data_IF_771798012579
#
_entry.id   IF_771798012579
#
_cell.length_a   1.000
_cell.length_b   1.000
_cell.length_c   1.000
_cell.angle_alpha   90.00
_cell.angle_beta   90.00
_cell.angle_gamma   90.00
#
_symmetry.space_group_name_H-M   'P 1'
#
loop_
_entity.id
_entity.type
_entity.pdbx_description
1 polymer ?
#
# COMPACT_ATOMS: atom_id res chain seq x y z
N UNK A 1 26.68 -6.12 -7.56
CA UNK A 1 26.30 -4.60 -7.68
C UNK A 1 24.80 -4.41 -7.47
N UNK A 2 24.05 -4.76 -7.17
CA UNK A 2 22.34 -4.32 -6.91
C UNK A 2 22.01 -4.05 -5.36
N UNK A 3 22.85 -4.96 -4.60
CA UNK A 3 23.30 -4.54 -3.32
C UNK A 3 23.85 -3.18 -2.52
N UNK A 4 24.75 -2.82 -3.57
CA UNK A 4 25.48 -2.07 -3.35
C UNK A 4 24.42 -0.78 -3.61
N UNK A 5 23.85 -0.63 -5.30
CA UNK A 5 22.89 0.29 -5.17
C UNK A 5 21.48 0.45 -4.20
N UNK A 6 21.03 -0.58 -3.76
CA UNK A 6 19.71 -0.68 -3.13
C UNK A 6 19.97 -0.41 -1.70
N UNK A 7 21.50 -0.23 -0.89
CA UNK A 7 21.87 -0.12 0.27
C UNK A 7 22.26 1.41 -0.03
N UNK A 8 22.93 2.13 -1.19
CA UNK A 8 23.18 3.30 -1.17
C UNK A 8 21.34 4.27 -1.29
N UNK A 9 20.40 3.47 -2.14
CA UNK A 9 19.23 4.25 -2.57
C UNK A 9 18.32 4.18 -1.21
N UNK A 10 18.46 3.51 -0.18
CA UNK A 10 17.47 3.26 1.17
C UNK A 10 18.18 3.66 2.01
N UNK A 11 19.85 4.26 2.32
CA UNK A 11 20.21 5.18 3.37
C UNK A 11 19.66 6.39 2.36
N UNK A 12 19.90 6.90 1.43
CA UNK A 12 19.87 8.07 1.06
C UNK A 12 18.21 8.61 1.35
N UNK A 13 17.07 7.96 0.84
CA UNK A 13 15.85 7.71 1.20
C UNK A 13 15.79 7.75 2.86
N UNK A 14 16.19 6.97 3.66
CA UNK A 14 15.74 6.86 5.19
C UNK A 14 16.89 8.34 5.80
N UNK A 15 17.50 8.48 5.30
CA UNK A 15 18.62 9.79 6.03
C UNK A 15 18.02 11.37 6.00
N UNK A 16 17.53 11.59 4.60
CA UNK A 16 16.96 12.66 4.65
C UNK A 16 15.17 12.93 4.73
N UNK A 17 14.71 12.13 5.56
CA UNK A 17 13.18 11.52 5.75
C UNK A 17 12.37 11.49 5.11
N UNK A 18 12.65 11.19 3.52
CA UNK A 18 12.32 11.09 2.32
C UNK A 18 10.88 9.70 2.16
N UNK A 19 11.04 8.70 2.84
CA UNK A 19 9.72 7.48 2.60
C UNK A 19 8.81 7.91 4.14
N UNK A 20 7.46 7.84 3.58
CA UNK A 20 6.31 7.75 4.84
C UNK A 20 6.42 7.78 5.80
N UNK A 21 6.49 7.88 7.01
CA UNK A 21 6.27 7.39 8.23
C UNK A 21 5.70 6.30 8.50
N UNK A 22 4.26 6.58 7.83
CA UNK A 22 3.32 4.53 8.31
C UNK A 22 3.94 3.76 7.56
N UNK A 23 4.80 4.12 5.94
CA UNK A 23 5.22 2.79 5.53
C UNK A 23 6.57 1.96 6.09
N UNK A 24 6.16 0.56 6.17
CA UNK A 24 7.00 -0.07 7.09
C UNK A 24 7.15 -1.38 6.13
N UNK A 25 6.91 -1.50 4.89
CA UNK A 25 7.21 -2.88 4.32
C UNK A 25 9.11 -2.17 3.59
N UNK A 26 9.75 -3.19 4.05
CA UNK A 26 10.99 -3.35 3.42
C UNK A 26 12.14 -2.23 3.83
N UNK A 27 11.69 -1.30 5.03
CA UNK A 27 12.13 -0.69 5.88
C UNK A 27 13.33 -0.83 6.63
N UNK A 28 13.97 -0.28 6.46
CA UNK A 28 15.13 -0.71 7.99
C UNK A 28 14.66 -0.61 10.09
N UNK A 29 15.05 -1.57 10.63
CA UNK A 29 13.99 -1.24 11.95
C UNK A 29 12.52 -1.46 11.64
N UNK A 30 12.00 -1.46 10.77
CA UNK A 30 10.44 -1.95 10.73
C UNK A 30 9.98 -3.44 10.06
N UNK A 31 8.64 -3.57 10.64
CA UNK A 31 8.49 -5.29 10.55
C UNK A 31 6.72 -5.12 10.55
N UNK A 32 6.34 -6.29 10.32
CA UNK A 32 4.60 -6.29 10.58
C UNK A 32 4.32 -5.80 11.54
N UNK A 33 4.83 -6.65 12.83
CA UNK A 33 4.75 -6.39 14.21
C UNK A 33 4.92 -5.00 14.51
N UNK A 34 5.82 -4.26 14.04
CA UNK A 34 5.95 -2.66 14.21
C UNK A 34 4.77 -1.76 14.06
N UNK A 35 4.34 -2.05 12.54
CA UNK A 35 3.10 -1.96 11.77
C UNK A 35 1.92 -2.30 12.60
N UNK A 36 1.90 -3.47 13.28
CA UNK A 36 0.69 -3.83 13.74
C UNK A 36 0.40 -3.44 14.95
N UNK A 37 1.54 -3.27 16.14
CA UNK A 37 1.37 -2.84 17.10
C UNK A 37 1.49 -1.60 17.52
N UNK A 38 1.47 -0.29 16.65
CA UNK A 38 1.28 0.93 16.79
C UNK A 38 -0.11 0.79 16.07
N UNK A 39 -0.56 0.03 15.20
CA UNK A 39 -2.09 -0.07 14.62
C UNK A 39 -3.09 -0.33 15.11
N UNK A 40 -2.76 -1.22 16.08
CA UNK A 40 -3.94 -2.41 17.11
C UNK A 40 -3.86 -1.86 18.21
N UNK A 41 -2.81 -0.94 18.59
CA UNK A 41 -2.96 0.29 20.07
C UNK A 41 -3.55 1.43 19.63
N UNK A 42 -3.77 2.16 18.15
CA UNK A 42 -4.89 2.93 18.12
C UNK A 42 -6.01 2.49 17.68
N UNK A 43 -6.76 1.75 17.33
CA UNK A 43 -7.72 1.00 16.99
C UNK A 43 -8.19 0.68 18.82
N UNK A 44 -7.42 0.16 19.45
CA UNK A 44 -8.07 -0.19 20.99
C UNK A 44 -7.97 0.97 21.79
N UNK A 45 -7.69 1.68 21.75
CA UNK A 45 -7.31 3.08 22.55
C UNK A 45 -8.97 4.25 21.80
N UNK A 46 -9.30 3.56 20.69
CA UNK A 46 -10.55 4.35 19.92
C UNK A 46 -11.80 3.47 20.35
N UNK A 47 -11.74 1.93 20.24
CA UNK A 47 -12.48 1.15 20.80
C UNK A 47 -12.76 1.44 22.66
N UNK A 48 -11.77 1.75 23.40
CA UNK A 48 -11.93 1.92 24.79
C UNK A 48 -12.81 3.35 24.83
N UNK A 49 -12.75 3.95 24.06
CA UNK A 49 -13.33 5.63 24.17
C UNK A 49 -14.68 5.27 23.20
N UNK A 50 -14.85 4.45 23.04
CA UNK A 50 -16.22 3.56 21.72
C UNK A 50 -16.17 4.27 20.86
N UNK A 51 -15.22 5.21 20.28
CA UNK A 51 -15.52 5.88 18.68
C UNK A 51 -15.09 4.45 17.59
N UNK A 52 -16.15 4.69 16.88
CA UNK A 52 -16.14 3.96 15.74
C UNK A 52 -14.92 4.49 14.49
N UNK A 53 -14.11 3.27 14.19
CA UNK A 53 -13.55 3.66 13.35
C UNK A 53 -13.65 3.33 11.96
N UNK A 54 -14.01 3.15 10.87
CA UNK A 54 -13.92 3.04 9.70
C UNK A 54 -12.42 2.53 8.68
N UNK A 55 -11.97 1.39 8.39
CA UNK A 55 -11.29 1.01 7.66
C UNK A 55 -11.39 0.43 6.23
N UNK A 56 -10.32 1.08 5.37
CA UNK A 56 -10.95 0.47 3.90
C UNK A 56 -9.45 0.32 3.70
N UNK A 57 -9.70 -1.45 3.30
CA UNK A 57 -8.54 -1.83 2.97
C UNK A 57 -8.45 -2.31 1.37
N UNK A 58 -7.27 -2.16 0.77
CA UNK A 58 -6.90 -1.21 -0.12
C UNK A 58 -6.09 -2.87 -1.02
N UNK A 59 -6.16 -3.10 -1.82
CA UNK A 59 -5.30 -4.32 -2.73
C UNK A 59 -5.13 -4.25 -4.25
N UNK A 60 -3.91 -3.89 -4.53
CA UNK A 60 -3.63 -3.48 -5.99
C UNK A 60 -3.44 -4.57 -6.79
N UNK A 61 -4.08 -4.16 -7.88
CA UNK A 61 -3.81 -5.02 -8.81
C UNK A 61 -2.82 -5.27 -9.46
N UNK A 62 -1.99 -6.46 -9.17
CA UNK A 62 -0.27 -6.66 -9.62
C UNK A 62 0.75 -5.47 -9.77
N UNK A 63 0.66 -4.96 -8.22
CA UNK A 63 1.52 -3.96 -7.71
C UNK A 63 2.60 -3.66 -7.97
N UNK A 64 3.30 -4.65 -8.11
CA UNK A 64 5.43 -4.80 -8.56
C UNK A 64 5.24 -5.04 -9.90
N UNK A 65 4.51 -5.48 -10.66
CA UNK A 65 4.20 -5.43 -12.32
C UNK A 65 3.85 -5.05 -13.05
N UNK A 66 2.90 -3.98 -12.68
CA UNK A 66 2.41 -2.73 -13.31
C UNK A 66 3.07 -1.28 -13.15
N UNK A 67 4.13 -1.23 -12.19
CA UNK A 67 5.03 0.04 -12.07
C UNK A 67 5.55 0.92 -13.82
N UNK A 68 5.31 1.64 -13.77
CA UNK A 68 5.37 2.47 -15.46
C UNK A 68 7.03 2.74 -14.90
N UNK A 69 7.62 2.24 -15.94
CA UNK A 69 9.03 2.55 -15.48
C UNK A 69 9.78 4.24 -15.64
N UNK A 70 8.99 4.69 -16.52
CA UNK A 70 9.34 6.14 -16.85
C UNK A 70 8.89 7.05 -15.66
N UNK A 71 7.91 6.76 -15.33
CA UNK A 71 6.96 7.33 -14.12
C UNK A 71 8.64 7.05 -12.99
N UNK A 72 8.41 5.88 -12.44
CA UNK A 72 9.38 5.77 -11.44
C UNK A 72 10.82 6.42 -11.73
N UNK A 73 11.51 6.20 -13.01
CA UNK A 73 12.82 6.85 -13.01
C UNK A 73 12.04 8.55 -12.60
N UNK A 74 11.12 9.33 -13.18
CA UNK A 74 11.11 10.59 -12.94
C UNK A 74 10.69 10.54 -11.02
N UNK A 75 10.10 10.04 -10.35
CA UNK A 75 10.32 9.81 -9.24
C UNK A 75 11.26 9.88 -8.62
N UNK A 76 12.31 8.52 -8.69
CA UNK A 76 13.84 8.52 -8.50
C UNK A 76 14.59 9.53 -8.44
N UNK A 77 14.58 10.44 -9.57
CA UNK A 77 15.30 11.69 -9.84
C UNK A 77 14.72 12.90 -8.83
N UNK A 78 13.25 12.57 -8.41
CA UNK A 78 12.26 13.94 -7.71
C UNK A 78 13.02 13.68 -6.33
N UNK A 79 13.39 12.37 -6.01
CA UNK A 79 13.81 12.09 -4.59
C UNK A 79 15.38 12.05 -4.36
N UNK A 80 16.01 12.57 -5.40
CA UNK A 80 17.16 12.92 -5.72
C UNK A 80 18.81 11.72 -6.17
N UNK A 81 17.87 10.45 -6.04
CA UNK A 81 18.52 9.61 -7.24
C UNK A 81 18.87 10.17 -8.83
N UNK A 82 19.83 10.39 -8.86
CA UNK A 82 20.71 10.89 -10.12
C UNK A 82 21.97 10.41 -10.64
N UNK A 83 22.59 10.95 -12.08
CA UNK A 83 23.35 10.35 -12.74
C UNK A 83 23.67 9.02 -12.35
N UNK A 84 24.39 8.56 -12.09
CA UNK A 84 25.06 6.99 -12.84
C UNK A 84 24.30 6.29 -12.29
N UNK A 85 23.93 6.73 -11.10
CA UNK A 85 22.94 5.82 -10.40
C UNK A 85 21.49 5.65 -10.97
N UNK A 86 20.99 6.42 -11.54
CA UNK A 86 19.61 6.77 -11.76
C UNK A 86 19.69 6.21 -13.33
N UNK A 87 20.76 6.19 -14.22
CA UNK A 87 21.31 5.57 -15.31
C UNK A 87 21.14 4.28 -15.36
N UNK A 88 22.34 3.42 -13.90
CA UNK A 88 21.90 2.03 -14.14
C UNK A 88 21.03 1.28 -13.79
N UNK A 89 20.17 2.15 -12.57
CA UNK A 89 18.02 1.66 -12.49
C UNK A 89 17.80 1.62 -13.72
N UNK A 90 17.92 2.55 -14.55
CA UNK A 90 16.86 3.01 -16.15
C UNK A 90 17.84 0.99 -17.13
N UNK A 91 19.31 1.22 -16.83
CA UNK A 91 19.36 -0.14 -17.30
C UNK A 91 19.15 -1.48 -17.00
N UNK A 92 18.72 -1.42 -15.72
CA UNK A 92 18.86 -2.50 -14.73
C UNK A 92 17.07 -2.70 -15.25
N UNK A 93 16.27 -1.82 -15.17
CA UNK A 93 14.99 -1.68 -15.89
C UNK A 93 14.33 -2.61 -17.25
N UNK A 94 15.50 -1.75 -17.56
CA UNK A 94 15.29 -1.66 -19.97
C UNK A 94 15.68 -3.00 -20.49
N UNK A 95 15.24 -3.78 -21.23
CA UNK A 95 15.48 -4.57 -22.30
C UNK A 95 15.28 -5.63 -21.33
N UNK A 96 14.68 -5.93 -20.29
CA UNK A 96 14.18 -7.46 -19.72
C UNK A 96 13.15 -8.12 -20.94
N UNK A 97 13.36 -9.32 -20.21
CA UNK A 97 12.51 -10.22 -21.33
C UNK A 97 11.91 -11.08 -20.33
N UNK A 98 10.36 -12.03 -20.40
CA UNK A 98 10.08 -13.12 -19.44
C UNK A 98 10.38 -13.98 -20.08
N UNK A 99 9.96 -15.45 -20.03
CA UNK A 99 9.68 -16.79 -20.24
C UNK A 99 8.63 -17.42 -18.92
N UNK A 100 7.32 -17.94 -19.52
CA UNK A 100 7.25 -19.09 -18.90
C UNK A 100 7.43 -20.82 -18.88
N UNK A 101 8.25 -21.48 -18.05
CA UNK A 101 7.82 -22.76 -18.17
C UNK A 101 7.06 -23.63 -17.42
N UNK A 102 6.32 -24.66 -18.01
CA UNK A 102 5.85 -25.48 -17.08
C UNK A 102 5.88 -26.57 -17.80
N UNK A 103 6.30 -27.88 -16.76
CA UNK A 103 6.67 -29.10 -17.13
C UNK A 103 7.56 -29.22 -18.38
N UNK A 104 8.44 -28.43 -18.15
CA UNK A 104 9.72 -28.22 -19.32
C UNK A 104 9.50 -28.07 -20.45
N UNK A 105 8.33 -27.65 -20.50
CA UNK A 105 7.91 -26.98 -21.94
C UNK A 105 8.10 -25.35 -21.31
N UNK A 106 8.21 -24.46 -22.68
CA UNK A 106 8.71 -22.89 -22.78
C UNK A 106 7.74 -21.88 -23.27
N UNK A 107 7.01 -20.77 -22.96
CA UNK A 107 6.33 -20.02 -23.48
C UNK A 107 7.57 -19.18 -24.59
N UNK A 108 6.77 -18.83 -25.79
CA UNK A 108 7.42 -17.40 -26.22
C UNK A 108 8.21 -16.28 -25.53
N UNK A 109 9.41 -15.82 -25.68
CA UNK A 109 9.89 -15.11 -24.75
C UNK A 109 9.18 -13.49 -25.17
N UNK A 110 8.41 -13.02 -23.94
CA UNK A 110 8.05 -11.68 -24.37
C UNK A 110 8.77 -10.42 -23.25
N UNK A 111 8.48 -8.93 -24.12
CA UNK A 111 9.36 -8.01 -23.53
C UNK A 111 8.59 -7.69 -21.85
N UNK A 112 9.46 -7.58 -21.36
CA UNK A 112 9.10 -6.84 -20.01
C UNK A 112 8.88 -5.82 -19.99
N UNK A 113 8.20 -4.65 -20.03
CA UNK A 113 7.48 -3.06 -20.22
C UNK A 113 7.58 -2.59 -18.90
N UNK A 114 7.49 -2.94 -17.93
CA UNK A 114 6.27 -2.29 -16.78
C UNK A 114 6.88 -3.43 -15.67
N UNK A 115 6.53 -2.77 -14.32
CA UNK A 115 6.95 -3.24 -13.43
C UNK A 115 8.51 -3.77 -12.76
N UNK A 116 8.52 -3.75 -11.36
CA UNK A 116 9.75 -3.86 -11.05
C UNK A 116 10.19 -5.48 -10.82
N UNK A 117 11.25 -6.04 -10.47
CA UNK A 117 11.72 -7.24 -10.64
C UNK A 117 11.63 -7.59 -9.33
N UNK A 118 10.58 -9.00 -9.33
CA UNK A 118 10.28 -9.79 -8.20
C UNK A 118 11.35 -10.41 -8.09
N UNK A 119 11.91 -11.17 -6.72
CA UNK A 119 13.22 -11.78 -6.29
C UNK A 119 14.43 -11.31 -6.18
N UNK A 120 14.13 -10.00 -6.48
CA UNK A 120 15.61 -8.81 -6.45
C UNK A 120 15.71 -8.19 -5.73
N UNK A 121 16.79 -7.12 -4.94
CA UNK A 121 17.22 -6.74 -3.87
C UNK A 121 16.49 -5.78 -3.72
N UNK A 122 17.03 -4.85 -5.66
CA UNK A 122 16.75 -3.58 -5.51
C UNK A 122 15.08 -3.04 -5.80
N UNK A 123 14.08 -4.46 -6.56
CA UNK A 123 13.26 -4.15 -6.47
C UNK A 123 12.20 -3.75 -5.71
N UNK A 124 11.72 -4.19 -4.45
CA UNK A 124 10.80 -3.74 -3.18
C UNK A 124 11.22 -2.12 -2.99
N UNK A 125 12.58 -1.59 -2.89
CA UNK A 125 13.07 -0.65 -2.46
C UNK A 125 12.42 0.54 -4.07
N UNK A 126 12.51 0.08 -4.71
CA UNK A 126 12.20 1.10 -6.32
C UNK A 126 10.16 1.00 -6.18
N UNK A 127 10.06 -0.16 -5.80
CA UNK A 127 8.29 0.07 -5.72
C UNK A 127 7.72 0.87 -3.94
N UNK A 128 9.00 1.08 -2.72
CA UNK A 128 8.59 1.97 -2.36
C UNK A 128 8.42 3.40 -2.84
N UNK A 129 9.74 3.29 -3.44
CA UNK A 129 9.45 5.19 -4.21
C UNK A 129 8.57 5.19 -4.83
N UNK A 130 7.97 4.33 -5.62
CA UNK A 130 6.75 4.84 -6.47
C UNK A 130 5.79 5.26 -5.70
N UNK A 131 5.27 4.02 -4.62
CA UNK A 131 3.96 4.40 -3.73
C UNK A 131 4.06 5.52 -2.48
N UNK A 132 5.26 6.12 -2.31
CA UNK A 132 5.56 7.05 -1.98
C UNK A 132 4.93 8.45 -1.60
N UNK A 133 4.63 8.82 -2.60
CA UNK A 133 3.17 10.36 -2.72
C UNK A 133 1.98 9.77 -2.31
N UNK A 134 1.15 8.73 -2.21
CA UNK A 134 -0.19 8.09 -2.51
C UNK A 134 -0.26 8.90 -1.03
N UNK A 135 0.10 9.06 0.17
CA UNK A 135 0.32 9.82 1.51
C UNK A 135 0.07 10.85 1.36
N UNK A 136 0.50 11.91 0.02
CA UNK A 136 0.55 13.21 0.42
C UNK A 136 -0.93 13.65 -0.40
N UNK A 137 -1.64 12.28 -0.95
CA UNK A 137 -3.43 12.82 -1.90
C UNK A 137 -4.00 12.84 -0.01
N UNK A 138 -4.08 12.13 0.81
CA UNK A 138 -4.26 12.20 2.13
C UNK A 138 -4.95 13.23 2.78
N UNK A 139 -5.66 13.85 2.69
CA UNK A 139 -6.12 15.51 3.66
C UNK A 139 -6.62 15.05 5.07
N UNK A 140 -7.39 13.95 5.69
CA UNK A 140 -8.10 13.68 6.58
C UNK A 140 -8.11 12.43 7.37
N UNK A 141 -7.70 11.02 6.27
CA UNK A 141 -7.80 10.21 7.05
C UNK A 141 -6.15 9.71 7.37
N UNK A 142 -5.93 8.53 7.99
CA UNK A 142 -4.49 7.79 7.47
C UNK A 142 -4.54 7.32 6.92
N UNK A 143 -3.50 7.15 6.62
CA UNK A 143 -2.62 5.93 5.86
C UNK A 143 -1.75 5.16 6.18
N UNK A 144 -1.87 3.30 5.75
CA UNK A 144 -0.81 2.62 6.32
C UNK A 144 -0.60 2.15 5.27
N UNK A 145 1.07 1.42 5.21
CA UNK A 145 1.14 0.94 4.17
C UNK A 145 2.09 0.26 4.60
N UNK A 146 2.00 -1.65 4.20
CA UNK A 146 3.22 -2.38 4.23
C UNK A 146 3.48 -2.80 2.60
N UNK A 147 4.44 -2.53 1.87
CA UNK A 147 4.25 -2.11 0.57
C UNK A 147 3.35 -1.92 -0.16
N UNK A 148 2.68 -2.95 -0.83
CA UNK A 148 1.47 -2.73 -1.53
C UNK A 148 0.18 -2.59 -0.48
N UNK A 149 0.34 -3.54 0.99
CA UNK A 149 -0.63 -3.75 1.69
C UNK A 149 -0.84 -2.50 2.01
N UNK A 150 -2.02 -1.55 1.85
CA UNK A 150 -2.66 -0.59 2.18
C UNK A 150 -3.74 -0.42 2.90
N UNK A 151 -3.83 0.22 3.90
CA UNK A 151 -5.48 0.55 4.49
C UNK A 151 -5.48 2.47 4.80
N UNK A 152 -6.26 2.56 4.21
CA UNK A 152 -6.72 4.64 4.58
C UNK A 152 -8.19 4.11 5.45
N UNK A 153 -7.54 4.74 7.03
CA UNK A 153 -8.72 5.02 7.47
C UNK A 153 -9.26 5.83 8.77
N UNK A 154 -10.19 6.18 8.97
CA UNK A 154 -10.67 7.17 9.89
C UNK A 154 -11.75 7.05 11.51
N UNK A 155 -11.35 7.71 12.16
CA UNK A 155 -12.57 7.83 13.18
C UNK A 155 -13.64 8.58 12.97
N UNK A 156 -15.20 7.44 13.49
CA UNK A 156 -16.57 8.48 12.53
C UNK A 156 -17.04 8.88 13.90
N UNK A 157 -17.64 10.36 13.92
CA UNK A 157 -18.00 10.63 14.74
C UNK A 157 -19.83 10.99 14.08
N UNK A 158 -19.62 11.54 13.11
CA UNK A 158 -20.89 11.75 12.11
C UNK A 158 -20.93 11.22 10.57
N UNK A 159 -21.93 11.48 9.86
CA UNK A 159 -21.81 11.87 8.70
C UNK A 159 -20.89 12.44 7.77
N UNK A 160 -20.43 13.26 8.31
CA UNK A 160 -18.98 14.22 7.38
C UNK A 160 -17.81 13.73 7.55
N UNK A 161 -17.75 12.68 8.77
CA UNK A 161 -16.45 12.19 8.72
C UNK A 161 -16.20 10.65 7.74
N UNK A 162 -17.59 10.14 7.36
CA UNK A 162 -17.56 9.13 6.52
C UNK A 162 -17.15 10.17 5.21
N UNK A 163 -18.07 11.37 4.81
CA UNK A 163 -17.95 11.92 3.52
C UNK A 163 -16.09 12.56 3.25
N UNK A 164 -15.32 12.71 4.89
CA UNK A 164 -14.09 13.09 4.47
C UNK A 164 -13.39 11.77 4.35
N UNK A 165 -13.69 10.36 4.67
CA UNK A 165 -13.09 9.39 4.24
C UNK A 165 -13.59 8.94 2.94
N UNK A 166 -14.27 9.13 1.91
CA UNK A 166 -14.48 9.23 0.80
C UNK A 166 -13.88 10.01 0.25
N UNK A 167 -13.64 11.32 0.00
CA UNK A 167 -13.00 12.05 -0.30
C UNK A 167 -11.28 11.83 -0.62
N UNK A 168 -11.11 11.07 0.52
CA UNK A 168 -9.45 10.55 0.65
C UNK A 168 -9.18 9.77 -0.34
N UNK A 169 -10.66 8.55 -0.02
CA UNK A 169 -10.53 7.49 -0.94
C UNK A 169 -10.55 8.00 -2.60
N UNK A 170 -11.47 8.82 -2.95
CA UNK A 170 -11.47 9.33 -3.98
C UNK A 170 -9.87 9.81 -4.76
N UNK A 171 -9.23 10.56 -3.57
CA UNK A 171 -7.82 11.17 -3.94
C UNK A 171 -7.08 9.41 -3.90
N UNK A 172 -7.36 8.70 -3.53
CA UNK A 172 -6.30 7.49 -3.65
C UNK A 172 -6.53 7.08 -5.46
N UNK A 173 -8.00 6.96 -5.77
CA UNK A 173 -8.65 6.70 -6.84
C UNK A 173 -7.62 7.44 -8.48
N UNK A 174 -7.66 9.11 -7.75
CA UNK A 174 -7.10 10.11 -8.68
C UNK A 174 -5.38 10.02 -8.86
N UNK A 175 -4.63 9.28 -7.75
CA UNK A 175 -3.14 9.05 -7.77
C UNK A 175 -2.99 7.52 -8.62
N UNK A 176 -4.18 6.74 -8.65
CA UNK A 176 -4.14 5.69 -9.46
C UNK A 176 -3.76 6.05 -10.95
N UNK A 177 -4.70 7.08 -11.47
CA UNK A 177 -5.03 7.73 -12.50
C UNK A 177 -3.42 8.23 -13.25
N UNK A 178 -3.25 9.07 -12.17
CA UNK A 178 -1.96 10.01 -12.49
C UNK A 178 -0.89 9.46 -12.68
N UNK A 179 -0.97 8.13 -11.76
CA UNK A 179 0.23 6.75 -11.85
C UNK A 179 0.47 5.42 -12.40
N UNK A 180 -0.83 5.71 -13.20
CA UNK A 180 -0.85 4.44 -13.70
C UNK A 180 -0.72 3.30 -12.92
N UNK A 181 -0.93 2.99 -11.69
CA UNK A 181 -1.20 2.17 -11.11
C UNK A 181 -3.21 1.57 -11.11
N UNK A 182 -3.56 0.64 -10.46
CA UNK A 182 -4.75 0.28 -10.28
C UNK A 182 -5.01 -0.27 -9.08
N UNK A 183 -6.00 -0.22 -7.86
CA UNK A 183 -6.88 -1.19 -7.08
C UNK A 183 -7.39 -2.27 -7.78
N UNK A 184 -8.12 -3.60 -7.07
CA UNK A 184 -8.80 -4.36 -7.12
C UNK A 184 -10.27 -4.11 -6.40
N UNK A 185 -11.52 -3.36 -7.21
CA UNK A 185 -12.35 -2.58 -6.55
C UNK A 185 -12.87 -3.86 -5.59
N UNK A 186 -12.72 -5.11 -6.51
CA UNK A 186 -13.81 -6.44 -6.04
C UNK A 186 -12.45 -7.43 -4.23
N UNK A 187 -11.61 -6.79 -4.42
CA UNK A 187 -10.61 -7.24 -3.18
C UNK A 187 -10.60 -5.86 -2.17
N UNK A 188 -11.06 -4.93 -2.46
CA UNK A 188 -11.20 -3.74 -1.40
C UNK A 188 -12.50 -3.97 -0.91
N UNK A 189 -12.04 -3.81 0.89
CA UNK A 189 -13.22 -3.80 1.34
C UNK A 189 -13.58 -2.77 2.46
N UNK A 190 -14.78 -3.02 3.18
CA UNK A 190 -14.47 -1.48 4.25
C UNK A 190 -14.91 -2.40 5.97
N UNK A 191 -13.86 -2.50 6.55
CA UNK A 191 -13.98 -2.62 8.26
C UNK A 191 -14.66 -1.81 8.80
N UNK A 192 -15.67 -2.01 9.77
CA UNK A 192 -16.46 -1.09 10.81
C UNK A 192 -15.82 -1.23 11.83
N UNK A 193 -14.81 -0.58 12.65
CA UNK A 193 -14.78 -1.69 14.13
C UNK A 193 -15.27 -0.30 15.29
N UNK A 194 -16.50 -0.84 15.84
CA UNK A 194 -17.39 -0.24 16.88
C UNK A 194 -17.73 -1.05 17.41
N UNK A 195 -18.36 -0.34 19.16
CA UNK A 195 -18.93 -1.64 19.96
C UNK A 195 -20.17 -0.17 19.66
N UNK A 196 -20.57 0.73 19.12
CA UNK A 196 -21.45 1.35 19.16
C UNK A 196 -22.76 0.45 19.00
N UNK A 197 -24.07 0.41 19.77
CA UNK A 197 -25.70 0.15 19.54
C UNK A 197 -25.97 0.63 17.59
N UNK A 198 -25.61 2.13 17.61
CA UNK A 198 -26.36 2.27 16.39
C UNK A 198 -25.23 3.30 15.66
N UNK A 199 -24.32 2.27 15.03
CA UNK A 199 -23.17 2.86 14.30
C UNK A 199 -23.43 3.83 13.06
N UNK A 200 -22.71 4.83 12.75
CA UNK A 200 -22.55 5.70 11.25
C UNK A 200 -22.53 4.69 10.18
N UNK A 201 -23.43 4.48 9.52
CA UNK A 201 -23.62 4.12 7.94
C UNK A 201 -23.09 4.29 6.75
N UNK A 202 -21.93 4.13 6.34
CA UNK A 202 -21.75 4.77 4.74
C UNK A 202 -21.50 3.33 3.92
N UNK A 203 -21.77 4.16 2.68
CA UNK A 203 -21.33 2.88 1.61
C UNK A 203 -20.17 3.46 0.92
N UNK A 204 -18.96 3.46 1.10
CA UNK A 204 -17.93 4.00 0.30
C UNK A 204 -17.80 2.94 -1.31
N UNK A 205 -17.28 3.74 -1.94
CA UNK A 205 -17.33 3.74 -3.20
C UNK A 205 -16.11 4.33 -4.17
N UNK A 206 -15.20 3.21 -4.64
CA UNK A 206 -14.17 3.59 -5.29
C UNK A 206 -14.33 2.40 -6.99
N UNK A 207 -14.26 3.73 -7.88
CA UNK A 207 -14.53 3.68 -9.49
C UNK A 207 -16.40 3.69 -9.64
N UNK A 208 -16.89 3.47 -9.30
CA UNK A 208 -18.57 3.78 -8.46
C UNK A 208 -18.78 2.40 -8.34
N UNK A 209 -18.19 1.45 -7.57
CA UNK A 209 -18.07 0.18 -7.31
C UNK A 209 -18.16 0.29 -5.40
N UNK A 210 -19.31 -0.08 -5.05
CA UNK A 210 -19.51 -0.02 -3.74
C UNK A 210 -18.71 -1.10 -3.05
N UNK A 211 -18.00 -0.75 -1.99
CA UNK A 211 -16.90 -1.51 -1.82
C UNK A 211 -17.75 -2.52 -0.71
N UNK A 212 -16.93 -3.56 -0.40
CA UNK A 212 -18.10 -4.91 0.43
C UNK A 212 -17.70 -4.31 2.12
N UNK A 213 -18.81 -4.44 2.40
CA UNK A 213 -18.81 -4.18 4.48
C UNK A 213 -18.49 -5.95 4.81
N UNK A 214 -17.12 -6.12 5.55
CA UNK A 214 -17.22 -7.54 6.06
C UNK A 214 -17.36 -7.33 7.29
N UNK A 215 -17.24 -8.08 8.12
CA UNK A 215 -17.16 -8.42 9.63
C UNK A 215 -16.07 -8.58 10.21
N UNK A 216 -15.08 -9.20 9.15
CA UNK A 216 -13.77 -9.56 9.73
C UNK A 216 -12.54 -9.16 8.47
N UNK A 217 -11.02 -8.75 8.59
CA UNK A 217 -10.29 -8.71 7.35
C UNK A 217 -9.16 -9.23 7.40
N UNK A 218 -8.28 -9.65 6.76
CA UNK A 218 -6.82 -10.14 7.26
C UNK A 218 -6.07 -9.10 6.95
N UNK A 219 -4.63 -8.85 8.13
CA UNK A 219 -4.11 -7.69 7.63
C UNK A 219 -2.64 -8.08 8.25
N UNK A 220 -1.59 -8.66 7.16
CA UNK A 220 -0.62 -8.64 7.62
C UNK A 220 0.13 -9.98 8.74
N UNK A 221 -1.29 -10.69 8.37
CA UNK A 221 -1.12 -12.48 8.95
C UNK A 221 -2.49 -12.56 10.13
N UNK A 222 -2.47 -11.50 10.55
CA UNK A 222 -3.27 -11.08 11.96
C UNK A 222 -4.99 -11.07 11.06
N UNK A 223 -6.02 -11.27 11.43
CA UNK A 223 -7.37 -11.27 11.44
C UNK A 223 -8.45 -10.47 12.22
N UNK A 224 -8.54 -8.57 11.42
CA UNK A 224 -8.88 -7.74 12.60
C UNK A 224 -10.69 -8.21 11.93
N UNK A 225 -11.10 -7.80 13.28
CA UNK A 225 -12.87 -7.77 13.64
C UNK A 225 -13.38 -6.97 14.32
N UNK A 226 -14.73 -6.80 13.19
CA UNK A 226 -15.59 -5.48 13.60
C UNK A 226 -16.06 -4.96 15.20
N UNK A 227 -16.16 -6.39 15.87
CA UNK A 227 -16.78 -6.08 17.44
C UNK A 227 -15.15 -6.16 18.16
N UNK A 228 -13.93 -6.02 17.55
CA UNK A 228 -12.90 -5.71 18.46
C UNK A 228 -12.55 -6.93 19.35
N UNK A 229 -12.92 -8.19 19.20
CA UNK A 229 -12.80 -9.59 20.24
C UNK A 229 -11.69 -10.20 19.44
N UNK A 230 -10.82 -10.49 20.00
CA UNK A 230 -9.64 -11.40 19.61
C UNK A 230 -10.28 -12.91 19.70
N UNK A 231 -10.85 -13.43 18.87
CA UNK A 231 -10.89 -15.08 18.70
C UNK A 231 -9.86 -15.62 18.34
N UNK A 232 -9.08 -16.63 19.08
CA UNK A 232 -7.65 -17.67 18.60
C UNK A 232 -8.54 -18.00 16.70
N UNK A 233 -7.67 -18.00 16.04
CA UNK A 233 -8.02 -18.91 14.61
C UNK A 233 -8.26 -20.48 15.27
N UNK A 234 -9.37 -20.70 14.62
CA UNK A 234 -9.55 -22.18 15.20
C UNK A 234 -8.46 -23.34 14.52
N UNK A 235 -8.29 -24.16 14.98
CA UNK A 235 -7.03 -24.72 14.65
C UNK A 235 -7.35 -25.95 13.41
#
# INVERSE_FOLDING_TARGET
MEHVITKHVLNHLESNSLLYDLQHGFRHSRSCETQLLSFVQELAANSDKNIQTDLIIMDFAKAFDKVPHQRLLCKLKFYGIKNQTLTWISAFLSNRTQTVVLDGESSDIAPVTSGVPQGTVLGPVLFLVYINDLSEYMKSSQLRLFADDSIIYKTIKSQKDCDSLQEDLDAAARWESDWLMAFHPDKCSVLTITNKKNPVKHNYLLHNHTLESVSSAKYLGITLQSDWKWTQPES
#
